data_IF_801791736924
#
_entry.id   IF_801791736924
#
_cell.length_a   1.000
_cell.length_b   1.000
_cell.length_c   1.000
_cell.angle_alpha   90.00
_cell.angle_beta   90.00
_cell.angle_gamma   90.00
#
_symmetry.space_group_name_H-M   'P 1'
#
loop_
_entity.id
_entity.type
_entity.pdbx_description
1 polymer ?
#
# COMPACT_ATOMS: atom_id res chain seq x y z
N UNK A 1 8.30 -7.32 -11.41
CA UNK A 1 7.59 -7.83 -10.45
C UNK A 1 6.44 -6.51 -10.65
N UNK A 2 5.37 -6.79 -10.33
CA UNK A 2 4.19 -6.11 -10.22
C UNK A 2 3.28 -6.99 -8.74
N UNK A 3 3.30 -5.42 -8.17
CA UNK A 3 2.62 -5.31 -6.89
C UNK A 3 1.05 -4.77 -7.26
N UNK A 4 0.19 -5.49 -6.59
CA UNK A 4 -1.61 -4.78 -6.83
C UNK A 4 -1.48 -4.98 -5.36
N UNK A 5 -2.73 -3.87 -5.31
CA UNK A 5 -3.34 -3.63 -3.53
C UNK A 5 -4.28 -4.98 -3.93
N UNK A 6 -4.52 -5.99 -3.34
CA UNK A 6 -5.62 -7.20 -2.88
C UNK A 6 -6.54 -6.48 -1.38
N UNK A 7 -5.91 -5.89 -0.63
CA UNK A 7 -7.02 -5.10 0.24
C UNK A 7 -6.83 -3.91 0.90
N UNK A 8 -7.04 -3.30 1.01
CA UNK A 8 -7.32 -1.79 1.18
C UNK A 8 -8.75 -1.59 1.97
N UNK A 9 -8.55 -1.24 3.53
CA UNK A 9 -9.61 -0.84 4.62
C UNK A 9 -9.26 0.57 5.12
N UNK A 10 -9.71 1.20 4.14
CA UNK A 10 -10.11 2.63 5.53
C UNK A 10 -10.25 2.75 7.22
N UNK A 11 -11.18 2.00 7.24
CA UNK A 11 -11.80 1.69 8.59
C UNK A 11 -11.03 0.91 9.85
N UNK A 12 -9.48 -0.06 9.10
CA UNK A 12 -8.77 -0.50 10.41
C UNK A 12 -7.54 0.33 9.59
N UNK A 13 -7.39 0.68 8.69
CA UNK A 13 -6.07 1.22 8.35
C UNK A 13 -5.27 0.52 7.71
N UNK A 14 -5.76 -0.69 7.02
CA UNK A 14 -4.60 -1.91 6.57
C UNK A 14 -5.26 -1.65 4.91
N UNK A 15 -3.63 -1.98 4.70
CA UNK A 15 -3.57 -2.31 3.05
C UNK A 15 -2.57 -3.16 2.77
N UNK A 16 -3.04 -4.08 2.23
CA UNK A 16 -2.22 -5.75 1.57
C UNK A 16 -2.09 -5.07 -0.21
N UNK A 17 -0.89 -5.54 0.00
CA UNK A 17 0.04 -5.62 -1.61
C UNK A 17 0.68 -6.79 -1.61
N UNK A 18 0.21 -7.67 -2.85
CA UNK A 18 0.79 -8.77 -3.19
C UNK A 18 1.23 -8.67 -4.67
N UNK A 19 2.67 -9.51 -4.56
CA UNK A 19 3.17 -9.88 -6.11
C UNK A 19 2.55 -10.65 -6.75
N UNK A 20 2.32 -10.34 -7.85
CA UNK A 20 1.36 -11.98 -8.34
C UNK A 20 2.47 -12.89 -9.47
N UNK A 21 3.96 -12.42 -8.84
CA UNK A 21 4.71 -13.37 -9.65
C UNK A 21 4.93 -14.65 -8.31
N UNK A 22 5.24 -14.04 -7.16
CA UNK A 22 6.08 -14.73 -6.33
C UNK A 22 4.92 -15.09 -5.37
N UNK A 23 3.67 -14.63 -5.30
CA UNK A 23 2.53 -14.74 -4.00
C UNK A 23 3.28 -14.23 -2.70
N UNK A 24 4.09 -13.26 -2.82
CA UNK A 24 4.83 -12.79 -1.51
C UNK A 24 3.89 -11.30 -1.34
N UNK A 25 2.92 -11.37 0.10
CA UNK A 25 2.14 -10.57 0.90
C UNK A 25 3.05 -9.71 1.69
N UNK A 26 2.48 -8.30 1.70
CA UNK A 26 3.06 -7.03 2.61
C UNK A 26 1.72 -6.30 3.04
N UNK A 27 2.17 -6.13 4.12
CA UNK A 27 1.22 -5.32 5.06
C UNK A 27 1.56 -4.20 6.17
N UNK A 28 0.48 -3.55 5.08
CA UNK A 28 0.65 -1.99 5.41
C UNK A 28 -0.34 -1.17 6.56
N UNK A 29 0.05 -0.54 7.79
CA UNK A 29 -1.05 -0.08 8.82
C UNK A 29 -0.76 1.53 9.08
N UNK A 30 -1.88 2.29 7.91
CA UNK A 30 -1.93 3.72 8.66
C UNK A 30 -3.11 3.81 8.75
N UNK A 31 -3.29 4.39 10.35
CA UNK A 31 -4.55 4.50 11.20
C UNK A 31 -5.35 5.74 10.13
N UNK A 32 -4.52 6.76 9.72
CA UNK A 32 -5.47 7.63 8.61
C UNK A 32 -5.55 7.27 7.25
N UNK A 33 -5.53 6.18 6.78
CA UNK A 33 -5.92 5.82 5.44
C UNK A 33 -7.08 5.85 5.22
N UNK A 34 -6.87 6.79 3.88
CA UNK A 34 -8.11 7.29 2.84
C UNK A 34 -7.82 6.54 1.76
N UNK A 35 -6.87 6.55 1.02
CA UNK A 35 -6.59 5.99 -0.04
C UNK A 35 -5.28 5.30 -0.15
N UNK A 36 -5.08 4.56 -0.80
CA UNK A 36 -3.94 3.55 -1.43
C UNK A 36 -4.07 3.46 -3.10
N UNK A 37 -2.72 3.90 -3.42
CA UNK A 37 -2.27 3.38 -4.61
C UNK A 37 -0.65 3.06 -4.82
N UNK A 38 -0.51 2.08 -6.03
CA UNK A 38 0.76 1.81 -6.05
C UNK A 38 1.33 2.50 -7.60
N UNK A 39 2.37 3.72 -7.54
CA UNK A 39 2.33 4.52 -8.79
C UNK A 39 3.58 4.04 -9.27
N UNK A 40 4.72 3.85 -8.65
CA UNK A 40 5.75 2.67 -9.30
C UNK A 40 5.92 1.46 -9.05
N UNK A 41 5.89 0.34 -9.78
CA UNK A 41 6.31 -0.90 -9.44
C UNK A 41 6.90 -1.50 -7.72
N UNK A 42 7.19 -0.90 -7.46
CA UNK A 42 8.07 -0.73 -5.64
C UNK A 42 7.48 0.08 -5.02
N UNK A 43 6.30 1.07 -5.27
CA UNK A 43 6.47 2.04 -4.03
C UNK A 43 4.65 2.29 -4.36
N UNK A 44 4.17 2.09 -2.52
CA UNK A 44 2.95 2.26 -2.18
C UNK A 44 2.52 4.15 -1.86
N UNK A 45 1.70 4.14 -2.34
CA UNK A 45 1.04 5.87 -2.10
C UNK A 45 -0.05 5.66 -1.01
N UNK A 46 0.37 6.29 -0.04
CA UNK A 46 -1.10 6.01 0.82
C UNK A 46 -1.43 7.41 1.33
N UNK A 47 -2.51 8.26 0.98
CA UNK A 47 -3.47 8.83 0.84
C UNK A 47 -3.81 8.90 2.28
N UNK A 48 -3.70 10.21 3.56
CA UNK A 48 -4.30 9.84 4.39
C UNK A 48 -5.71 11.38 4.35
N UNK A 49 -6.57 10.61 5.82
CA UNK A 49 -7.63 11.83 5.73
C UNK A 49 -7.17 13.19 6.14
N UNK A 50 -6.05 13.58 6.23
CA UNK A 50 -5.83 15.01 6.51
C UNK A 50 -5.27 15.44 4.94
N UNK A 51 -5.51 14.74 4.16
CA UNK A 51 -4.84 14.94 3.09
C UNK A 51 -3.40 15.19 2.51
N UNK A 52 -2.47 14.58 3.27
CA UNK A 52 -1.01 13.93 2.89
C UNK A 52 -1.18 13.00 2.11
N UNK A 53 0.07 12.88 1.57
CA UNK A 53 0.51 11.50 0.84
C UNK A 53 1.84 11.33 1.35
N UNK A 54 1.43 10.09 1.97
CA UNK A 54 2.93 9.23 2.50
C UNK A 54 3.22 8.06 0.64
N UNK A 55 4.95 7.90 1.04
CA UNK A 55 5.12 6.94 0.32
C UNK A 55 6.22 6.06 0.83
N UNK A 56 5.64 4.63 1.17
CA UNK A 56 6.37 3.49 1.29
C UNK A 56 6.62 2.47 0.25
N UNK A 57 8.14 2.27 0.53
CA UNK A 57 8.50 1.19 -0.28
C UNK A 57 8.16 -0.14 -0.11
N UNK A 58 7.73 -0.49 -0.99
CA UNK A 58 6.84 -2.21 -0.94
C UNK A 58 7.95 -3.21 -0.60
N UNK A 59 9.36 -3.02 -1.57
CA UNK A 59 10.69 -4.00 -0.79
C UNK A 59 11.53 -2.85 -0.43
N UNK A 60 12.23 -3.47 0.88
CA UNK A 60 13.65 -2.79 0.95
C UNK A 60 15.04 -3.17 0.41
N UNK A 61 15.56 -1.97 -0.09
CA UNK A 61 16.14 -1.44 -1.25
C UNK A 61 18.09 -2.36 -0.90
#
# INVERSE_FOLDING_TARGET
>A
MMFQIKECDPTSGCVVVEDEYFGLRYEFHEPELLEAKIVDDYDLHITTKDGQTKVLPILER
#
